data_IF_481142214862
#
_entry.id   IF_481142214862
#
_cell.length_a   1.000
_cell.length_b   1.000
_cell.length_c   1.000
_cell.angle_alpha   90.00
_cell.angle_beta   90.00
_cell.angle_gamma   90.00
#
_symmetry.space_group_name_H-M   'P 1'
#
loop_
_entity.id
_entity.type
_entity.pdbx_description
1 polymer ?
#
# COMPACT_ATOMS: atom_id res chain seq x y z
N UNK A 1 47.77 -13.59 -3.07
CA UNK A 1 47.50 -12.35 -1.62
C UNK A 1 47.75 -13.35 -0.41
N UNK A 2 48.01 -13.39 0.73
CA UNK A 2 48.11 -14.43 2.10
C UNK A 2 46.72 -14.19 2.44
N UNK A 3 46.07 -15.69 2.30
CA UNK A 3 45.26 -16.43 2.71
C UNK A 3 44.60 -15.75 4.19
N UNK A 4 45.97 -15.45 4.69
CA UNK A 4 45.75 -15.50 6.65
C UNK A 4 45.48 -13.98 6.84
N UNK A 5 45.54 -13.14 5.83
CA UNK A 5 45.41 -11.55 5.87
C UNK A 5 44.12 -11.48 5.54
N UNK A 6 43.96 -11.86 4.59
CA UNK A 6 41.78 -12.03 3.87
C UNK A 6 41.12 -12.53 4.98
N UNK A 7 41.51 -13.59 5.76
CA UNK A 7 40.81 -13.89 6.94
C UNK A 7 40.43 -12.68 8.22
N UNK A 8 41.64 -12.45 8.55
CA UNK A 8 42.01 -11.41 9.55
C UNK A 8 41.04 -9.97 8.87
N UNK A 9 40.88 -9.51 7.88
CA UNK A 9 40.23 -8.46 7.36
C UNK A 9 38.83 -8.63 7.47
N UNK A 10 38.11 -10.06 6.68
CA UNK A 10 36.69 -10.69 6.98
C UNK A 10 36.35 -10.19 8.30
N UNK A 11 37.32 -10.85 9.27
CA UNK A 11 36.76 -11.24 10.84
C UNK A 11 36.81 -9.65 11.17
N UNK A 12 37.53 -8.60 10.97
CA UNK A 12 37.19 -7.18 11.60
C UNK A 12 36.05 -6.50 10.77
N UNK A 13 35.72 -6.30 9.59
CA UNK A 13 34.89 -6.26 8.82
C UNK A 13 33.10 -6.94 9.82
N UNK A 14 33.28 -8.08 9.81
CA UNK A 14 32.26 -8.87 11.29
C UNK A 14 32.05 -8.00 12.23
N UNK A 15 33.43 -7.65 12.99
CA UNK A 15 32.96 -6.90 14.11
C UNK A 15 32.51 -5.87 13.95
N UNK A 16 33.16 -4.79 13.03
CA UNK A 16 32.52 -3.40 12.48
C UNK A 16 30.64 -3.49 12.04
N UNK A 17 30.30 -4.48 11.51
CA UNK A 17 29.15 -4.90 11.35
C UNK A 17 28.06 -4.65 12.35
N UNK A 18 28.73 -5.38 13.71
CA UNK A 18 28.05 -5.93 14.78
C UNK A 18 28.39 -4.73 15.84
N UNK A 19 28.76 -4.04 15.82
CA UNK A 19 29.38 -2.82 16.61
C UNK A 19 28.84 -1.92 16.08
N UNK A 20 28.06 -2.12 14.60
CA UNK A 20 27.64 -0.59 14.04
C UNK A 20 28.25 0.69 13.20
N UNK A 21 29.67 0.05 13.69
CA UNK A 21 30.28 1.02 13.50
C UNK A 21 30.66 1.83 11.69
N UNK A 22 30.46 0.96 11.22
CA UNK A 22 29.98 1.38 9.09
C UNK A 22 28.55 1.01 9.00
N UNK A 23 28.11 1.63 8.36
CA UNK A 23 26.64 1.36 7.66
C UNK A 23 26.53 -0.55 6.95
N UNK A 24 25.36 -0.89 7.35
CA UNK A 24 25.49 -2.05 6.75
C UNK A 24 25.90 -2.57 4.75
N UNK A 25 25.70 -1.38 4.21
CA UNK A 25 25.90 -1.66 2.73
C UNK A 25 27.19 -1.87 2.55
N UNK A 26 27.88 -0.93 3.25
CA UNK A 26 29.16 -1.14 2.97
C UNK A 26 30.03 -1.99 3.80
N UNK A 27 29.98 -2.60 4.81
CA UNK A 27 30.40 -3.86 5.51
C UNK A 27 30.29 -4.91 3.97
N UNK A 28 28.70 -5.08 3.60
CA UNK A 28 28.44 -6.15 2.69
C UNK A 28 29.40 -6.04 1.45
N UNK A 29 29.51 -4.35 1.12
CA UNK A 29 30.24 -4.54 -0.42
C UNK A 29 31.98 -5.32 0.28
N UNK A 30 32.41 -4.68 1.24
CA UNK A 30 33.84 -5.21 1.27
C UNK A 30 33.80 -6.36 1.35
N UNK A 31 33.13 -7.18 2.25
CA UNK A 31 32.78 -8.63 2.38
C UNK A 31 32.79 -9.63 1.26
N UNK A 32 31.63 -9.04 0.45
CA UNK A 32 31.71 -9.41 -0.73
C UNK A 32 33.11 -9.48 -1.76
N UNK A 33 33.85 -8.50 -1.86
CA UNK A 33 35.20 -7.96 -2.56
C UNK A 33 36.72 -8.81 -1.71
N UNK A 34 36.37 -9.30 -0.39
CA UNK A 34 37.50 -10.04 0.03
C UNK A 34 36.97 -11.57 -0.33
N UNK A 35 35.93 -11.61 0.25
CA UNK A 35 35.21 -13.06 -0.56
C UNK A 35 34.86 -13.45 -1.24
N UNK A 36 35.78 -12.71 -2.32
CA UNK A 36 35.70 -13.16 -3.73
C UNK A 36 33.89 -13.95 -4.18
N UNK A 37 33.09 -13.84 -3.73
CA UNK A 37 31.64 -14.12 -3.78
C UNK A 37 31.76 -15.93 -3.65
N UNK A 38 32.65 -16.23 -2.84
CA UNK A 38 32.79 -17.15 -2.28
C UNK A 38 32.35 -17.54 -0.43
N UNK A 39 31.04 -16.55 -0.18
CA UNK A 39 30.57 -16.95 1.24
C UNK A 39 29.90 -18.01 1.39
N UNK A 40 30.53 -18.97 1.62
CA UNK A 40 29.86 -20.37 2.01
C UNK A 40 29.47 -19.55 3.44
N UNK A 41 28.47 -19.54 4.19
CA UNK A 41 27.70 -19.09 4.72
C UNK A 41 27.41 -17.66 5.51
N UNK A 42 26.57 -17.28 5.05
CA UNK A 42 25.43 -16.71 5.78
C UNK A 42 24.22 -16.38 4.63
N UNK A 43 22.89 -16.70 5.24
CA UNK A 43 21.77 -16.20 4.21
C UNK A 43 21.83 -14.90 4.09
N UNK A 44 21.82 -14.82 2.44
CA UNK A 44 21.52 -13.49 1.99
C UNK A 44 20.22 -13.28 2.79
N UNK A 45 20.20 -12.07 3.73
CA UNK A 45 19.25 -11.70 4.05
C UNK A 45 17.92 -11.95 3.29
N UNK A 46 16.93 -12.61 3.27
CA UNK A 46 15.87 -13.20 2.78
C UNK A 46 15.01 -11.80 2.85
N UNK A 47 14.87 -10.70 1.86
CA UNK A 47 14.41 -9.45 1.58
C UNK A 47 12.89 -9.99 2.38
N UNK A 48 12.95 -10.07 4.12
CA UNK A 48 11.76 -9.62 4.52
C UNK A 48 10.29 -8.79 4.26
N UNK A 49 10.40 -8.21 3.02
CA UNK A 49 9.54 -7.43 2.17
C UNK A 49 8.88 -8.04 1.56
N UNK A 50 8.89 -9.26 1.26
CA UNK A 50 7.82 -10.27 0.35
C UNK A 50 6.28 -9.99 0.44
N UNK A 51 6.06 -10.08 1.78
CA UNK A 51 3.97 -10.00 2.15
C UNK A 51 4.04 -8.43 1.44
N UNK A 52 4.77 -7.35 1.64
CA UNK A 52 4.36 -6.18 1.38
C UNK A 52 4.07 -5.95 -0.17
N UNK A 53 5.27 -6.57 -0.95
CA UNK A 53 5.06 -6.54 -2.22
C UNK A 53 3.94 -6.89 -2.80
N UNK A 54 3.46 -8.43 -2.28
CA UNK A 54 2.52 -9.11 -2.80
C UNK A 54 1.12 -8.46 -3.20
N UNK A 55 0.89 -8.09 -1.53
CA UNK A 55 -0.15 -7.08 -1.18
C UNK A 55 -0.09 -5.70 -2.24
N UNK A 56 0.81 -5.29 -2.46
CA UNK A 56 0.78 -4.14 -3.11
C UNK A 56 0.23 -4.38 -4.45
N UNK A 57 0.89 -5.84 -4.89
CA UNK A 57 0.21 -6.27 -6.33
C UNK A 57 -1.52 -6.67 -6.48
N UNK A 58 -1.37 -7.36 -4.98
CA UNK A 58 -3.11 -7.63 -5.17
C UNK A 58 -3.80 -6.33 -5.08
N UNK A 59 -3.54 -5.37 -4.40
CA UNK A 59 -4.37 -3.84 -4.51
C UNK A 59 -4.45 -3.41 -5.67
N UNK A 60 -3.11 -2.84 -6.51
CA UNK A 60 -3.39 -2.81 -7.82
C UNK A 60 -4.17 -3.57 -8.65
N UNK A 61 -3.87 -5.09 -8.60
CA UNK A 61 -4.74 -6.03 -9.31
C UNK A 61 -6.45 -5.62 -8.97
N UNK A 62 -6.50 -5.47 -8.12
CA UNK A 62 -8.31 -5.31 -7.09
C UNK A 62 -8.77 -4.09 -7.86
N UNK A 63 -7.77 -2.89 -7.99
CA UNK A 63 -8.13 -1.67 -8.48
C UNK A 63 -8.31 -2.01 -9.96
N UNK A 64 -7.67 -2.29 -10.75
CA UNK A 64 -7.47 -2.47 -12.45
C UNK A 64 -8.93 -3.46 -12.37
N UNK A 65 -9.34 -4.41 -11.74
CA UNK A 65 -10.11 -5.37 -11.94
C UNK A 65 -11.80 -4.40 -11.40
N UNK A 66 -11.46 -3.93 -10.88
CA UNK A 66 -12.70 -2.78 -10.17
C UNK A 66 -13.57 -2.22 -11.70
N UNK A 67 -12.44 -1.49 -11.95
CA UNK A 67 -12.42 -0.42 -13.07
C UNK A 67 -12.90 -1.46 -14.55
N UNK A 68 -12.08 -2.11 -14.61
CA UNK A 68 -12.88 -3.37 -15.32
C UNK A 68 -14.51 -3.65 -15.86
N UNK A 69 -14.14 -4.66 -14.10
CA UNK A 69 -16.12 -4.74 -14.03
C UNK A 69 -16.58 -3.87 -14.27
N UNK A 70 -16.48 -2.31 -13.76
CA UNK A 70 -17.16 -0.92 -14.04
C UNK A 70 -17.37 -0.87 -15.48
N UNK A 71 -16.64 -1.34 -16.46
CA UNK A 71 -16.77 -0.78 -17.63
C UNK A 71 -17.80 -1.98 -18.40
N UNK A 72 -17.76 -3.07 -18.11
CA UNK A 72 -18.62 -4.40 -18.12
C UNK A 72 -20.33 -4.07 -17.62
N UNK A 73 -20.66 -3.88 -17.89
CA UNK A 73 -22.25 -3.61 -17.72
C UNK A 73 -23.11 -4.56 -17.85
N UNK A 74 -22.84 -5.59 -18.94
CA UNK A 74 -23.37 -6.29 -19.47
C UNK A 74 -23.79 -7.95 -18.45
N UNK A 75 -22.54 -7.44 -16.97
CA UNK A 75 -22.87 -8.52 -16.08
C UNK A 75 -24.27 -8.45 -15.72
N UNK A 76 -24.63 -9.85 -14.52
CA UNK A 76 -25.76 -10.05 -14.08
C UNK A 76 -25.86 -8.63 -12.86
N UNK A 77 -26.76 -8.18 -12.51
CA UNK A 77 -26.55 -6.86 -11.73
C UNK A 77 -26.40 -7.71 -10.08
N UNK A 78 -26.48 -8.97 -9.67
CA UNK A 78 -26.27 -9.54 -8.69
C UNK A 78 -25.03 -9.71 -8.47
N UNK A 79 -24.39 -10.19 -9.43
CA UNK A 79 -22.95 -10.55 -9.41
C UNK A 79 -21.93 -8.94 -9.54
N UNK A 80 -21.94 -8.32 -9.72
CA UNK A 80 -21.98 -7.04 -9.86
C UNK A 80 -21.75 -6.52 -8.64
N UNK A 81 -22.99 -6.60 -7.72
CA UNK A 81 -23.07 -5.71 -6.49
C UNK A 81 -22.17 -6.88 -5.41
N UNK A 82 -21.96 -8.18 -5.83
CA UNK A 82 -21.58 -9.01 -4.91
C UNK A 82 -19.96 -8.91 -5.06
N UNK A 83 -19.58 -8.57 -6.60
CA UNK A 83 -18.16 -8.26 -6.53
C UNK A 83 -17.56 -6.70 -5.95
N UNK A 84 -18.31 -6.14 -5.96
CA UNK A 84 -18.54 -4.39 -5.04
C UNK A 84 -18.30 -4.33 -3.77
N UNK A 85 -18.63 -5.29 -3.17
CA UNK A 85 -19.43 -5.39 -1.87
C UNK A 85 -17.47 -6.01 -1.14
N UNK A 86 -17.28 -6.88 -1.89
CA UNK A 86 -16.21 -8.38 -2.08
C UNK A 86 -14.83 -7.35 -2.02
N UNK A 87 -14.92 -6.46 -2.92
CA UNK A 87 -14.06 -5.29 -3.53
C UNK A 87 -13.40 -4.48 -2.33
N UNK A 88 -14.43 -4.11 -1.78
CA UNK A 88 -14.50 -3.00 -0.65
C UNK A 88 -14.45 -3.75 0.47
N UNK A 89 -14.89 -4.81 0.92
CA UNK A 89 -14.28 -5.62 2.00
C UNK A 89 -13.29 -5.55 2.24
N UNK A 90 -12.77 -6.30 1.33
CA UNK A 90 -11.02 -7.00 1.53
C UNK A 90 -10.03 -5.43 1.59
N UNK A 91 -9.90 -4.60 0.54
CA UNK A 91 -9.61 -3.47 0.38
C UNK A 91 -9.49 -2.67 1.79
N UNK A 92 -10.49 -2.77 2.83
CA UNK A 92 -10.32 -2.31 4.03
C UNK A 92 -9.98 -3.11 5.10
N UNK A 93 -10.21 -4.33 4.98
CA UNK A 93 -9.39 -5.31 5.86
C UNK A 93 -7.72 -5.16 5.62
N UNK A 94 -7.49 -5.08 4.42
CA UNK A 94 -6.05 -5.26 4.16
C UNK A 94 -5.33 -3.34 4.69
N UNK A 95 -6.26 -2.46 4.93
CA UNK A 95 -5.60 -1.34 5.48
C UNK A 95 -5.60 -1.68 6.73
N UNK A 96 -6.41 -2.00 7.32
CA UNK A 96 -6.63 -2.50 8.91
C UNK A 96 -5.89 -3.37 9.62
N UNK A 97 -5.09 -4.82 8.29
CA UNK A 97 -4.28 -5.11 8.80
C UNK A 97 -2.79 -4.53 8.84
N UNK A 98 -2.06 -3.62 7.73
CA UNK A 98 -1.15 -2.92 7.58
C UNK A 98 -0.72 -2.25 8.54
N UNK A 99 -2.22 -1.01 9.15
CA UNK A 99 -2.33 -0.16 10.27
C UNK A 99 -1.85 -0.88 11.45
N UNK A 100 -2.34 -1.88 11.75
CA UNK A 100 -2.08 -3.00 13.03
C UNK A 100 -0.67 -3.03 13.08
N UNK A 101 0.47 -3.82 12.09
CA UNK A 101 1.28 -4.36 12.14
C UNK A 101 2.54 -3.04 11.42
N UNK A 102 2.13 -1.94 11.98
CA UNK A 102 2.85 -0.62 11.55
C UNK A 102 3.93 -0.26 10.45
N UNK A 103 3.41 -0.99 9.71
CA UNK A 103 3.87 -0.72 7.80
C UNK A 103 2.88 0.38 7.49
N UNK A 104 3.16 1.25 7.45
CA UNK A 104 2.66 2.62 6.92
C UNK A 104 2.83 2.74 5.23
N UNK A 105 2.75 1.80 4.66
CA UNK A 105 2.70 2.02 3.38
C UNK A 105 2.08 2.93 2.39
N UNK A 106 2.32 4.18 1.88
CA UNK A 106 1.85 5.58 1.34
C UNK A 106 0.94 4.82 0.32
N UNK A 107 1.21 4.02 -0.86
CA UNK A 107 0.84 3.51 -1.43
C UNK A 107 -0.48 2.34 -1.65
N UNK A 108 -0.60 1.51 -0.63
CA UNK A 108 -1.33 0.34 -0.11
C UNK A 108 -2.60 1.00 0.27
N UNK A 109 -2.47 1.95 1.71
CA UNK A 109 -3.16 2.93 2.14
C UNK A 109 -3.76 4.20 0.74
N UNK A 110 -2.96 4.94 -0.06
CA UNK A 110 -3.91 5.35 -0.88
C UNK A 110 -4.91 4.74 -1.90
N UNK A 111 -4.22 4.15 -2.19
CA UNK A 111 -5.00 3.05 -3.36
C UNK A 111 -6.18 1.87 -2.71
N UNK A 112 -5.94 1.55 -1.38
CA UNK A 112 -6.97 1.15 -0.49
C UNK A 112 -8.12 2.11 -0.76
N UNK A 113 -7.93 3.36 -0.25
CA UNK A 113 -8.70 4.70 -0.09
C UNK A 113 -9.41 4.89 -1.54
N UNK A 114 -8.92 4.90 -2.94
CA UNK A 114 -9.44 4.86 -3.71
C UNK A 114 -10.43 3.66 -4.12
N UNK A 115 -10.27 2.71 -3.87
CA UNK A 115 -10.80 1.32 -4.12
C UNK A 115 -12.07 1.73 -3.26
N UNK A 116 -12.26 1.80 -2.01
CA UNK A 116 -13.21 2.15 -0.95
C UNK A 116 -14.23 3.31 -1.66
N UNK A 117 -13.55 4.43 -2.00
CA UNK A 117 -14.32 5.29 -2.38
C UNK A 117 -15.10 4.61 -4.17
N UNK A 118 -14.22 4.21 -5.41
CA UNK A 118 -15.08 3.68 -6.20
C UNK A 118 -16.30 3.02 -5.76
N UNK A 119 -16.22 1.76 -5.28
CA UNK A 119 -16.98 1.04 -4.53
C UNK A 119 -18.27 1.48 -3.94
N UNK A 120 -17.96 2.31 -3.58
CA UNK A 120 -19.03 2.79 -2.36
C UNK A 120 -19.92 3.56 -3.85
N UNK A 121 -19.35 4.54 -4.92
CA UNK A 121 -20.07 5.07 -5.49
C UNK A 121 -20.91 3.84 -6.36
N UNK A 122 -20.06 3.42 -6.93
CA UNK A 122 -21.09 1.90 -7.85
C UNK A 122 -21.84 1.50 -6.67
N UNK A 123 -21.90 0.98 -5.57
CA UNK A 123 -23.05 0.79 -4.78
C UNK A 123 -24.05 1.63 -4.46
N UNK A 124 -23.55 2.72 -4.45
CA UNK A 124 -24.63 4.51 -4.14
C UNK A 124 -25.58 4.19 -5.95
N UNK A 125 -24.99 4.25 -6.56
CA UNK A 125 -25.97 4.02 -8.11
C UNK A 125 -27.08 3.34 -8.89
N UNK A 126 -26.01 1.70 -7.70
CA UNK A 126 -27.27 0.43 -7.82
C UNK A 126 -28.38 0.45 -6.82
N UNK A 127 -27.84 1.04 -5.77
CA UNK A 127 -28.87 1.04 -4.49
C UNK A 127 -30.31 2.17 -4.57
N UNK A 128 -29.07 3.12 -5.44
CA UNK A 128 -30.51 4.16 -5.58
C UNK A 128 -30.59 5.06 -6.82
N UNK A 129 -30.73 4.38 -8.21
CA UNK A 129 -30.83 5.30 -9.29
C UNK A 129 -32.00 6.38 -9.11
N UNK A 130 -31.42 7.80 -9.70
CA UNK A 130 -32.20 8.94 -9.89
C UNK A 130 -31.64 9.86 -8.60
N UNK A 131 -31.22 9.53 -7.79
CA UNK A 131 -30.46 10.44 -6.55
C UNK A 131 -29.34 10.67 -6.50
N UNK A 132 -28.36 11.84 -7.11
CA UNK A 132 -27.63 12.56 -7.36
C UNK A 132 -27.01 13.57 -5.92
N UNK A 133 -28.07 13.41 -4.99
CA UNK A 133 -27.81 14.23 -3.79
C UNK A 133 -27.52 13.02 -2.73
N UNK A 134 -27.65 11.70 -3.09
CA UNK A 134 -27.00 10.65 -2.58
C UNK A 134 -25.69 9.78 -2.92
N UNK A 135 -25.15 10.27 -3.70
CA UNK A 135 -24.05 10.43 -4.35
C UNK A 135 -23.16 11.50 -3.87
N UNK A 136 -23.26 12.44 -3.53
CA UNK A 136 -22.68 13.96 -3.25
C UNK A 136 -22.51 13.49 -1.78
N UNK A 137 -23.71 12.87 -1.02
CA UNK A 137 -23.54 12.40 0.31
C UNK A 137 -22.49 11.06 0.99
N UNK A 138 -22.40 10.26 0.19
CA UNK A 138 -21.93 8.87 0.01
C UNK A 138 -20.30 9.64 -0.18
N UNK A 139 -19.92 10.60 -1.25
CA UNK A 139 -18.74 10.73 -1.30
C UNK A 139 -18.10 11.87 -0.01
N UNK A 140 -18.98 12.87 0.64
CA UNK A 140 -18.82 13.50 1.60
C UNK A 140 -18.55 12.95 2.65
N UNK A 141 -18.83 11.56 3.11
CA UNK A 141 -18.46 10.80 3.57
C UNK A 141 -17.33 9.70 4.05
N UNK A 142 -17.03 9.49 2.45
CA UNK A 142 -15.97 9.26 2.50
C UNK A 142 -14.60 10.03 2.39
N UNK A 143 -14.75 11.28 2.31
CA UNK A 143 -14.26 12.20 2.43
C UNK A 143 -13.62 12.83 3.72
N UNK A 144 -14.90 12.96 4.75
CA UNK A 144 -14.49 12.31 6.14
C UNK A 144 -13.69 11.21 6.97
N UNK A 145 -14.28 10.26 6.44
CA UNK A 145 -13.38 9.47 6.68
C UNK A 145 -11.67 8.83 6.45
N UNK A 146 -11.49 10.18 5.57
CA UNK A 146 -10.14 9.96 5.27
C UNK A 146 -9.50 10.90 6.13
N UNK A 147 -10.15 11.76 6.09
CA UNK A 147 -9.68 13.30 6.83
C UNK A 147 -9.51 12.44 8.89
N UNK A 148 -10.86 11.86 8.72
CA UNK A 148 -10.34 11.46 10.20
C UNK A 148 -9.01 10.68 10.53
N UNK A 149 -9.43 9.24 9.52
CA UNK A 149 -8.30 8.22 9.47
C UNK A 149 -6.88 9.17 8.78
N UNK A 150 -6.32 10.03 8.16
CA UNK A 150 -5.26 11.09 8.04
C UNK A 150 -4.61 11.45 9.49
N UNK A 151 -5.62 12.76 9.93
CA UNK A 151 -5.95 13.04 11.63
C UNK A 151 -5.57 11.40 12.26
N UNK A 152 -6.17 10.65 12.94
CA UNK A 152 -5.78 9.35 13.69
C UNK A 152 -3.81 9.02 13.64
N UNK A 153 -3.64 8.49 12.12
CA UNK A 153 -2.56 8.06 11.75
C UNK A 153 -1.40 9.27 11.36
N UNK A 154 -1.46 10.85 11.55
CA UNK A 154 -0.39 11.81 11.29
C UNK A 154 -0.02 12.02 10.13
N UNK A 155 -0.75 11.26 8.91
CA UNK A 155 -0.72 10.87 7.85
C UNK A 155 -1.17 12.00 6.87
N UNK A 156 0.01 13.08 6.13
CA UNK A 156 -0.70 14.39 5.64
C UNK A 156 -0.72 14.16 4.36
N UNK A 157 -0.80 13.08 3.53
CA UNK A 157 -1.21 12.78 2.19
C UNK A 157 -2.25 12.15 2.07
N UNK A 158 -2.87 11.14 3.61
CA UNK A 158 -5.03 11.45 3.17
C UNK A 158 -5.53 12.57 3.73
N UNK A 159 -4.76 13.48 4.97
CA UNK A 159 -5.61 15.21 4.87
C UNK A 159 -5.67 15.26 3.61
N UNK A 160 -4.16 16.01 3.06
CA UNK A 160 -4.35 16.24 1.34
C UNK A 160 -5.33 16.09 0.62
N UNK A 161 -5.59 14.26 0.61
CA UNK A 161 -6.77 14.01 -0.33
C UNK A 161 -8.13 13.69 -0.21
N UNK A 162 -8.18 13.98 1.44
CA UNK A 162 -9.65 14.59 1.64
C UNK A 162 -10.02 15.91 1.57
N UNK A 163 -8.75 16.94 1.86
CA UNK A 163 -9.75 18.28 1.47
C UNK A 163 -9.58 18.37 0.07
N UNK A 164 -9.01 17.58 -0.32
CA UNK A 164 -9.00 18.06 -2.14
C UNK A 164 -10.21 17.58 -2.65
N UNK A 165 -10.88 15.88 -2.08
CA UNK A 165 -11.81 15.85 -2.92
C UNK A 165 -12.92 16.96 -1.69
N UNK A 166 -13.09 17.62 -1.05
CA UNK A 166 -13.68 18.10 -0.31
C UNK A 166 -14.34 19.68 -0.78
N UNK A 167 -12.94 19.98 -1.27
CA UNK A 167 -13.09 20.85 -2.44
C UNK A 167 -13.42 20.74 -4.17
N UNK A 168 -13.07 19.59 -4.50
CA UNK A 168 -13.85 19.02 -5.55
C UNK A 168 -15.21 19.07 -5.56
N UNK A 169 -15.88 17.93 -4.59
CA UNK A 169 -17.31 17.80 -4.17
C UNK A 169 -17.92 19.68 -4.19
N UNK A 170 -17.40 20.30 -3.46
CA UNK A 170 -17.95 21.98 -3.61
C UNK A 170 -17.92 22.30 -4.88
N UNK A 171 -17.14 22.13 -5.80
CA UNK A 171 -17.15 22.52 -7.14
C UNK A 171 -18.31 22.08 -7.93
N UNK A 172 -18.26 20.63 -7.32
CA UNK A 172 -19.33 19.55 -8.17
C UNK A 172 -20.70 20.00 -7.69
N UNK A 173 -20.86 20.65 -6.58
CA UNK A 173 -21.97 20.83 -6.18
C UNK A 173 -22.61 22.56 -6.69
N UNK A 174 -22.11 23.04 -7.12
CA UNK A 174 -22.35 24.54 -7.82
C UNK A 174 -22.16 24.41 -9.37
N UNK A 175 -21.57 23.70 -9.66
CA UNK A 175 -21.48 23.63 -11.36
C UNK A 175 -22.74 22.89 -11.60
#
# INVERSE_FOLDING_TARGET
MDDHRRKIITNEIKYWKESRLLPDHYCDFLLNLYTEGGSEGEPISKNSHRPLNLLRIILIGLLSLSVFLFYFTELSLFLQIGLTIFFGITSVLIAVYMLKNSYLDLVILLSSGLLLLITSIQAGEILFPDKHAILYLITALNCLLWLAAGMKWKMVSFKVSGIAGLIVLLVAIFI
#
